data_IF_226176648228
#
_entry.id   IF_226176648228
#
_cell.length_a   1.000
_cell.length_b   1.000
_cell.length_c   1.000
_cell.angle_alpha   90.00
_cell.angle_beta   90.00
_cell.angle_gamma   90.00
#
_symmetry.space_group_name_H-M   'P 1'
#
loop_
_entity.id
_entity.type
_entity.pdbx_description
1 polymer ?
#
# COMPACT_ATOMS: atom_id res chain seq x y z
N UNK A 1 -21.44 -0.52 -20.44
CA UNK A 1 -21.07 0.26 -20.15
C UNK A 1 -20.72 0.90 -18.54
N UNK A 2 -19.42 0.69 -18.54
CA UNK A 2 -19.09 0.67 -16.58
C UNK A 2 -19.01 2.00 -16.39
N UNK A 3 -19.31 2.47 -15.61
CA UNK A 3 -18.82 4.23 -14.51
C UNK A 3 -17.68 3.62 -13.99
N UNK A 4 -16.34 3.47 -14.48
CA UNK A 4 -15.24 3.07 -13.27
C UNK A 4 -15.06 3.93 -12.22
N UNK A 5 -15.60 4.07 -11.00
CA UNK A 5 -15.12 4.35 -9.82
C UNK A 5 -13.72 4.37 -9.93
N UNK A 6 -12.62 5.36 -9.39
CA UNK A 6 -11.02 5.03 -8.95
C UNK A 6 -11.19 4.99 -7.52
N UNK A 7 -12.61 5.21 -7.30
CA UNK A 7 -12.49 4.89 -5.56
C UNK A 7 -12.50 3.06 -5.12
N UNK A 8 -12.74 2.32 -6.95
CA UNK A 8 -12.47 0.99 -6.35
C UNK A 8 -11.03 0.00 -6.67
N UNK A 9 -10.42 1.21 -6.92
CA UNK A 9 -8.89 0.66 -7.59
C UNK A 9 -8.48 0.43 -6.22
N UNK A 10 -8.58 0.84 -5.24
CA UNK A 10 -7.51 -0.07 -4.01
C UNK A 10 -7.77 -1.08 -3.86
N UNK A 11 -9.53 -1.37 -4.09
CA UNK A 11 -9.66 -2.65 -3.47
C UNK A 11 -9.38 -3.99 -4.08
N UNK A 12 -8.48 -3.41 -5.43
CA UNK A 12 -7.98 -4.58 -6.03
C UNK A 12 -6.74 -5.24 -5.39
N UNK A 13 -6.28 -4.67 -4.47
CA UNK A 13 -5.39 -5.06 -3.49
C UNK A 13 -5.87 -6.32 -2.77
N UNK A 14 -6.65 -6.14 -2.72
CA UNK A 14 -7.75 -7.25 -1.54
C UNK A 14 -7.39 -7.38 -0.29
N UNK A 15 -8.40 -7.85 0.56
CA UNK A 15 -8.12 -8.01 2.21
C UNK A 15 -7.19 -8.71 3.10
N UNK A 16 -6.39 -8.36 3.83
CA UNK A 16 -5.66 -8.74 4.82
C UNK A 16 -4.47 -8.66 4.79
N UNK A 17 -4.30 -7.57 4.24
CA UNK A 17 -2.48 -6.46 4.17
C UNK A 17 -2.33 -6.33 5.78
N UNK A 18 -1.06 -6.14 5.99
CA UNK A 18 -0.46 -5.43 7.39
C UNK A 18 -0.76 -4.40 7.05
N UNK A 19 -0.29 -3.44 5.86
CA UNK A 19 -0.18 -2.30 5.07
C UNK A 19 -0.43 -2.04 4.13
N UNK A 20 -0.83 -0.89 3.85
CA UNK A 20 -1.29 -0.46 2.72
C UNK A 20 -0.93 1.47 2.54
N UNK A 21 -0.74 1.29 1.17
CA UNK A 21 -0.16 2.67 0.60
C UNK A 21 -0.59 3.18 -0.61
N UNK A 22 -0.66 4.44 -0.50
CA UNK A 22 -0.88 5.75 -1.63
C UNK A 22 -0.10 6.23 -2.37
N UNK A 23 0.52 6.70 -3.48
CA UNK A 23 0.80 7.29 -3.34
C UNK A 23 0.65 7.88 -5.00
N UNK A 24 0.23 9.59 -5.03
CA UNK A 24 0.08 10.14 -6.21
C UNK A 24 1.54 10.89 -6.97
N UNK A 25 1.11 9.97 -8.18
CA UNK A 25 2.61 9.98 -8.88
C UNK A 25 3.02 11.26 -8.78
N UNK A 26 2.25 12.50 -9.80
CA UNK A 26 3.08 13.54 -10.05
C UNK A 26 3.40 14.72 -8.89
N UNK A 27 3.12 14.49 -7.84
CA UNK A 27 2.97 14.90 -6.88
C UNK A 27 4.18 15.17 -5.77
N UNK A 28 4.70 13.83 -5.91
CA UNK A 28 5.29 13.37 -5.36
C UNK A 28 6.89 12.51 -5.89
N UNK A 29 7.21 13.00 -7.28
CA UNK A 29 8.17 12.61 -8.21
C UNK A 29 9.61 11.91 -7.47
N UNK A 30 10.34 12.41 -6.39
CA UNK A 30 11.70 12.30 -5.73
C UNK A 30 10.95 10.63 -5.08
N UNK A 31 9.92 10.52 -4.49
CA UNK A 31 9.64 9.11 -3.40
C UNK A 31 9.49 8.42 -4.38
N UNK A 32 8.89 8.58 -6.01
CA UNK A 32 8.50 7.26 -7.62
C UNK A 32 9.70 7.08 -7.45
N UNK A 33 11.06 8.17 -7.86
CA UNK A 33 12.34 8.04 -8.12
C UNK A 33 13.01 7.21 -7.65
N UNK A 34 12.89 7.52 -6.20
CA UNK A 34 13.21 6.56 -5.14
C UNK A 34 12.58 5.25 -5.59
N UNK A 35 11.89 4.72 -5.63
CA UNK A 35 11.20 3.48 -5.53
C UNK A 35 11.46 2.71 -6.52
N UNK A 36 11.69 3.46 -7.80
CA UNK A 36 11.89 3.48 -9.39
C UNK A 36 13.20 2.60 -9.24
N UNK A 37 14.66 3.38 -8.59
CA UNK A 37 16.02 2.93 -8.50
C UNK A 37 15.94 1.70 -7.01
N UNK A 38 14.98 1.54 -6.47
CA UNK A 38 15.12 0.63 -5.38
C UNK A 38 14.77 -0.78 -6.36
N UNK A 39 13.46 -0.83 -7.05
CA UNK A 39 13.55 -2.10 -7.90
C UNK A 39 14.17 -2.22 -9.10
N UNK A 40 15.02 -1.01 -9.32
CA UNK A 40 16.09 -1.51 -10.51
C UNK A 40 17.07 -1.98 -10.20
N UNK A 41 17.50 -1.62 -8.34
CA UNK A 41 19.17 -2.61 -7.61
C UNK A 41 18.71 -4.36 -7.47
N UNK A 42 16.99 -4.00 -7.21
CA UNK A 42 17.15 -5.58 -7.42
C UNK A 42 17.02 -6.52 -8.50
N UNK A 43 16.79 -5.46 -9.80
CA UNK A 43 17.17 -6.86 -11.35
C UNK A 43 15.72 -6.15 -12.59
N UNK A 44 14.99 -5.13 -11.48
CA UNK A 44 13.44 -5.21 -12.03
C UNK A 44 13.05 -3.65 -12.56
N UNK A 45 13.53 -3.33 -13.58
CA UNK A 45 12.95 -2.19 -13.95
C UNK A 45 11.68 -2.44 -14.30
N UNK A 46 10.59 -1.36 -13.13
CA UNK A 46 9.59 -0.80 -13.38
C UNK A 46 8.95 0.77 -13.44
N UNK A 47 9.90 1.20 -14.32
CA UNK A 47 9.87 2.58 -14.72
C UNK A 47 8.66 2.42 -15.63
N UNK A 48 8.86 1.68 -16.62
CA UNK A 48 8.10 2.07 -17.96
C UNK A 48 6.57 1.64 -17.47
N UNK A 49 6.25 1.60 -16.34
CA UNK A 49 4.69 1.02 -15.54
C UNK A 49 4.34 2.75 -14.59
N UNK A 50 5.34 2.81 -13.71
CA UNK A 50 4.77 3.91 -12.88
C UNK A 50 5.26 4.99 -13.42
N UNK A 51 6.13 5.43 -14.60
CA UNK A 51 6.25 6.96 -15.70
C UNK A 51 5.00 7.10 -16.02
N UNK A 52 3.62 6.47 -16.62
CA UNK A 52 2.62 6.15 -16.72
C UNK A 52 1.45 6.26 -16.05
N UNK A 53 1.51 6.29 -14.79
CA UNK A 53 1.21 6.19 -13.47
C UNK A 53 0.14 7.41 -12.92
N UNK A 54 -0.80 7.48 -13.05
CA UNK A 54 -1.26 8.68 -11.75
C UNK A 54 -1.02 8.58 -10.46
N UNK A 55 -1.56 7.28 -10.10
CA UNK A 55 -1.13 6.96 -9.52
C UNK A 55 -0.28 5.28 -9.25
N UNK A 56 -0.26 5.18 -7.36
CA UNK A 56 0.56 3.86 -6.85
C UNK A 56 -0.41 3.66 -5.87
N UNK A 57 -1.18 2.06 -5.63
CA UNK A 57 -1.18 1.77 -4.46
C UNK A 57 -0.59 0.50 -4.40
N UNK A 58 -0.42 0.33 -2.80
CA UNK A 58 0.29 -1.05 -3.03
C UNK A 58 -0.33 -1.69 -1.10
N UNK A 59 0.25 -2.98 -1.11
CA UNK A 59 -0.61 -4.14 0.38
C UNK A 59 0.63 -4.76 0.00
N UNK A 60 1.44 -4.80 1.49
CA UNK A 60 1.85 -5.97 1.99
C UNK A 60 0.94 -6.50 3.03
N UNK A 61 1.23 -8.01 2.66
CA UNK A 61 0.98 -9.33 2.96
C UNK A 61 1.75 -10.09 3.59
N UNK A 62 1.87 -10.15 5.05
CA UNK A 62 2.71 -11.21 5.75
C UNK A 62 1.96 -12.36 5.50
N UNK A 63 2.89 -13.50 5.31
CA UNK A 63 2.79 -15.11 4.64
C UNK A 63 1.98 -15.62 6.42
N UNK A 64 0.43 -16.00 6.02
CA UNK A 64 0.06 -16.72 7.42
C UNK A 64 0.66 -18.05 7.05
N UNK A 65 1.87 -18.52 8.58
CA UNK A 65 1.41 -19.77 8.82
C UNK A 65 -0.09 -20.32 9.02
N UNK A 66 -0.34 -21.08 8.22
CA UNK A 66 -1.38 -22.05 8.41
C UNK A 66 -1.15 -22.44 9.76
N UNK A 67 -1.48 -22.79 10.69
CA UNK A 67 -1.61 -23.70 11.91
C UNK A 67 -2.64 -24.63 11.32
N UNK A 68 -2.20 -26.13 11.00
CA UNK A 68 -2.67 -27.34 10.18
C UNK A 68 -3.83 -28.08 10.93
N UNK A 69 -4.84 -27.16 12.07
CA UNK A 69 -5.56 -27.24 13.22
C UNK A 69 -6.82 -27.89 12.37
N UNK A 70 -6.84 -27.94 11.15
CA UNK A 70 -8.16 -28.67 10.68
C UNK A 70 -8.98 -27.71 9.40
N UNK A 71 -9.54 -28.28 8.48
CA UNK A 71 -10.64 -28.30 7.40
C UNK A 71 -11.18 -26.48 7.67
N UNK A 72 -10.17 -25.78 6.82
CA UNK A 72 -11.01 -25.13 5.98
C UNK A 72 -10.78 -24.78 4.62
N UNK A 73 -11.58 -24.27 3.84
CA UNK A 73 -11.77 -24.30 2.08
C UNK A 73 -10.87 -23.54 1.50
N UNK A 74 -10.07 -22.65 2.17
CA UNK A 74 -9.48 -22.04 1.55
C UNK A 74 -7.54 -22.63 0.85
N UNK A 75 -7.87 -23.62 -0.24
CA UNK A 75 -6.57 -24.25 -0.56
C UNK A 75 -5.68 -23.25 -1.33
N UNK A 76 -4.87 -22.49 -1.01
CA UNK A 76 -4.28 -21.76 -1.79
C UNK A 76 -3.18 -20.73 -1.33
N UNK A 77 -3.56 -20.72 0.26
CA UNK A 77 -2.49 -19.43 0.87
C UNK A 77 -0.57 -19.58 1.02
N UNK A 78 0.39 -18.74 0.19
CA UNK A 78 1.28 -18.76 0.09
C UNK A 78 2.07 -18.78 1.22
N UNK A 79 3.21 -19.42 1.30
CA UNK A 79 4.08 -19.69 2.28
C UNK A 79 4.98 -18.58 2.65
N UNK A 80 4.73 -17.46 2.00
CA UNK A 80 6.00 -16.59 2.23
C UNK A 80 5.05 -15.38 2.07
N UNK A 81 6.02 -13.99 3.15
CA UNK A 81 5.22 -12.95 2.69
C UNK A 81 5.01 -12.24 1.40
N UNK A 82 4.47 -11.42 1.02
CA UNK A 82 4.00 -10.72 -0.25
C UNK A 82 3.89 -9.50 -0.60
N UNK A 83 4.31 -8.99 -1.60
CA UNK A 83 3.17 -7.14 -2.12
C UNK A 83 2.95 -7.76 -3.24
N UNK A 84 1.52 -6.65 -3.03
CA UNK A 84 0.77 -6.37 -3.91
C UNK A 84 0.81 -4.80 -4.40
N UNK A 85 1.27 -4.30 -5.91
CA UNK A 85 1.28 -3.26 -6.11
C UNK A 85 0.42 -2.53 -7.60
N UNK A 86 -0.65 -2.54 -7.30
CA UNK A 86 -1.79 -1.48 -8.28
C UNK A 86 -1.02 -0.06 -9.22
N UNK A 87 -0.68 0.05 -10.03
CA UNK A 87 -0.60 1.40 -10.47
C UNK A 87 -1.61 1.58 -11.56
N UNK A 88 -2.28 2.83 -11.05
CA UNK A 88 -3.55 3.62 -12.38
C UNK A 88 -2.94 4.82 -13.16
N UNK A 89 -3.30 4.58 -13.83
CA UNK A 89 -2.72 5.59 -15.24
C UNK A 89 -3.28 5.50 -16.37
N UNK A 90 -3.19 5.89 -17.67
CA UNK A 90 -3.18 5.68 -19.11
C UNK A 90 -2.35 4.45 -19.42
N UNK A 91 -3.01 3.47 -19.91
CA UNK A 91 -2.58 2.35 -20.13
C UNK A 91 -3.17 1.82 -21.03
N UNK A 92 -2.42 2.11 -22.70
CA UNK A 92 -3.02 1.74 -23.70
C UNK A 92 -2.47 -0.12 -23.70
N UNK A 93 -3.81 -1.18 -24.07
CA UNK A 93 -3.04 -2.64 -24.62
C UNK A 93 -2.13 -2.64 -25.17
N UNK A 94 -1.58 -1.73 -26.01
CA UNK A 94 -0.67 -2.02 -27.65
C UNK A 94 0.52 -1.42 -26.91
N UNK A 95 0.49 -0.21 -25.76
CA UNK A 95 1.61 0.48 -25.55
C UNK A 95 2.03 -0.10 -24.18
N UNK A 96 1.44 -0.90 -23.29
CA UNK A 96 1.68 -1.76 -22.56
C UNK A 96 2.66 -2.92 -23.14
N UNK A 97 1.97 -3.92 -23.67
CA UNK A 97 2.66 -4.63 -24.15
C UNK A 97 4.01 -4.23 -25.28
N UNK A 98 4.57 -3.32 -25.72
CA UNK A 98 5.68 -2.98 -26.12
C UNK A 98 6.66 -2.26 -25.22
N UNK A 99 6.04 -1.55 -24.12
CA UNK A 99 7.01 -1.10 -22.79
C UNK A 99 7.79 -2.04 -22.55
N UNK A 100 6.66 -3.42 -21.92
CA UNK A 100 6.92 -4.42 -21.40
C UNK A 100 7.91 -5.64 -22.09
N UNK A 101 7.70 -5.74 -23.99
CA UNK A 101 8.54 -6.39 -24.49
C UNK A 101 9.92 -5.70 -24.74
N UNK A 102 9.86 -4.47 -24.46
CA UNK A 102 11.12 -3.74 -24.90
C UNK A 102 12.32 -3.97 -23.48
N UNK A 103 11.28 -4.31 -22.57
CA UNK A 103 12.19 -4.60 -21.07
C UNK A 103 12.77 -5.38 -21.00
N UNK A 104 14.17 -6.04 -20.97
CA UNK A 104 14.74 -6.82 -20.77
C UNK A 104 14.34 -7.57 -19.40
N UNK A 105 13.86 -9.33 -20.03
CA UNK A 105 13.81 -10.30 -18.64
C UNK A 105 12.01 -10.31 -18.50
N UNK A 106 11.06 -10.08 -19.18
CA UNK A 106 9.90 -10.13 -19.18
C UNK A 106 9.23 -11.24 -20.05
N UNK A 107 8.75 -11.87 -19.50
CA UNK A 107 8.30 -13.04 -20.60
C UNK A 107 6.73 -13.26 -20.67
N UNK A 108 5.98 -12.92 -21.73
CA UNK A 108 4.46 -13.53 -21.60
C UNK A 108 4.35 -14.50 -21.84
N UNK A 109 3.02 -14.62 -20.93
CA UNK A 109 2.66 -16.22 -20.21
C UNK A 109 0.90 -15.27 -20.96
N UNK A 110 0.22 -16.47 -20.95
CA UNK A 110 -1.25 -16.54 -20.86
C UNK A 110 -2.17 -17.89 -20.10
N UNK A 111 -2.60 -17.12 -19.19
CA UNK A 111 -3.14 -17.85 -18.65
C UNK A 111 -4.38 -19.15 -18.93
N UNK A 112 -4.33 -20.23 -18.78
CA UNK A 112 -5.67 -21.31 -19.40
C UNK A 112 -6.49 -21.45 -18.78
N UNK A 113 -6.70 -20.78 -17.66
CA UNK A 113 -8.00 -21.19 -16.95
C UNK A 113 -8.71 -19.87 -16.89
N UNK A 114 -7.72 -18.31 -16.76
CA UNK A 114 -8.77 -17.13 -16.93
C UNK A 114 -8.72 -16.79 -18.21
N UNK A 115 -8.02 -17.23 -19.30
CA UNK A 115 -7.71 -16.63 -20.58
C UNK A 115 -6.89 -15.46 -20.60
N UNK A 116 -6.37 -14.81 -19.01
CA UNK A 116 -5.84 -13.33 -19.43
C UNK A 116 -4.58 -13.45 -19.77
N UNK A 117 -3.88 -12.37 -20.56
CA UNK A 117 -2.44 -12.24 -21.19
C UNK A 117 -1.63 -11.18 -19.22
N UNK A 118 -0.36 -12.42 -18.81
CA UNK A 118 0.54 -11.11 -18.08
C UNK A 118 1.86 -11.30 -18.75
N UNK A 119 2.51 -10.80 -17.74
CA UNK A 119 4.07 -10.78 -18.17
C UNK A 119 4.85 -11.18 -16.87
N UNK A 120 5.87 -11.74 -16.88
CA UNK A 120 6.59 -12.26 -15.32
C UNK A 120 8.25 -12.49 -15.75
N UNK A 121 8.39 -12.05 -14.67
CA UNK A 121 9.98 -11.46 -14.99
C UNK A 121 10.30 -12.57 -13.94
N UNK A 122 10.84 -13.46 -13.96
CA UNK A 122 12.09 -15.05 -13.26
C UNK A 122 10.71 -15.72 -12.26
N UNK A 123 9.66 -15.35 -13.30
CA UNK A 123 8.88 -16.71 -12.36
C UNK A 123 8.46 -15.86 -10.89
N UNK A 124 8.89 -15.07 -10.50
CA UNK A 124 8.37 -14.41 -8.79
C UNK A 124 7.52 -13.55 -9.19
N UNK A 125 7.84 -12.33 -9.92
CA UNK A 125 7.28 -11.46 -10.39
C UNK A 125 5.95 -11.26 -11.91
N UNK A 126 4.87 -10.93 -11.10
CA UNK A 126 3.62 -11.38 -12.42
C UNK A 126 2.97 -9.65 -12.50
N UNK A 127 2.74 -9.21 -13.51
CA UNK A 127 2.53 -7.98 -14.28
C UNK A 127 1.17 -8.47 -15.15
N UNK A 128 0.08 -7.65 -15.02
CA UNK A 128 -0.99 -7.84 -16.08
C UNK A 128 -1.61 -6.02 -16.16
N UNK A 129 -1.73 -6.09 -17.52
CA UNK A 129 -2.51 -5.07 -17.49
C UNK A 129 -3.83 -5.67 -17.77
N UNK A 130 -4.84 -5.31 -16.50
CA UNK A 130 -6.49 -5.85 -16.79
C UNK A 130 -7.16 -4.22 -16.79
N UNK A 131 -8.13 -4.44 -17.45
CA UNK A 131 -9.62 -3.77 -17.85
C UNK A 131 -9.33 -2.92 -19.28
N UNK A 132 -10.22 -2.64 -19.98
CA UNK A 132 -10.00 -2.73 -21.06
C UNK A 132 -9.57 -1.13 -21.50
N UNK A 133 -9.92 -0.01 -20.32
CA UNK A 133 -10.18 1.13 -20.75
C UNK A 133 -9.38 2.33 -19.38
N UNK A 134 -9.43 1.70 -18.33
CA UNK A 134 -8.87 2.30 -16.75
C UNK A 134 -7.52 1.95 -16.38
N UNK A 135 -6.34 1.26 -17.37
CA UNK A 135 -5.02 1.55 -17.27
C UNK A 135 -4.26 0.77 -15.56
N UNK A 136 -4.76 -0.35 -15.45
CA UNK A 136 -4.40 -0.81 -14.34
C UNK A 136 -3.21 -1.53 -13.79
N UNK A 137 -1.83 -1.85 -13.62
CA UNK A 137 -1.14 -2.56 -13.53
C UNK A 137 -1.26 -3.07 -12.26
N UNK A 138 -1.00 -4.66 -12.29
CA UNK A 138 -0.97 -5.06 -11.17
C UNK A 138 0.21 -5.99 -11.27
N UNK A 139 1.34 -5.98 -10.07
CA UNK A 139 2.42 -6.28 -9.67
C UNK A 139 2.34 -7.01 -8.62
N UNK A 140 2.64 -8.35 -8.66
CA UNK A 140 2.77 -8.80 -7.11
C UNK A 140 3.68 -10.08 -7.51
N UNK A 141 3.87 -10.67 -6.32
CA UNK A 141 4.72 -11.98 -5.79
C UNK A 141 3.49 -13.22 -5.84
N UNK A 142 2.61 -13.11 -5.94
CA UNK A 142 1.59 -14.22 -5.73
C UNK A 142 1.89 -15.19 -6.40
N UNK A 143 0.84 -16.44 -6.11
CA UNK A 143 0.88 -17.69 -7.50
C UNK A 143 -0.21 -17.01 -8.72
N UNK A 144 -0.54 -17.43 -9.43
CA UNK A 144 -0.73 -16.90 -10.93
C UNK A 144 -2.49 -17.05 -10.74
N UNK A 145 -3.42 -18.12 -9.74
CA UNK A 145 -4.60 -18.18 -9.45
C UNK A 145 -5.28 -17.43 -8.80
N UNK A 146 -4.49 -17.17 -7.64
CA UNK A 146 -4.79 -15.74 -6.84
C UNK A 146 -4.74 -14.31 -7.88
N UNK A 147 -4.49 -14.34 -8.32
CA UNK A 147 -4.05 -13.02 -9.06
C UNK A 147 -5.24 -13.00 -10.52
N UNK A 148 -5.79 -13.83 -10.60
CA UNK A 148 -6.98 -13.97 -11.35
C UNK A 148 -8.24 -13.33 -10.41
N UNK A 149 -8.14 -13.44 -9.17
CA UNK A 149 -9.44 -12.91 -8.04
C UNK A 149 -9.15 -11.83 -7.51
N UNK A 150 -8.07 -10.86 -7.75
CA UNK A 150 -7.96 -10.08 -7.33
C UNK A 150 -8.83 -8.74 -8.14
N UNK A 151 -8.88 -9.24 -9.80
CA UNK A 151 -9.83 -8.12 -10.67
C UNK A 151 -11.22 -8.00 -10.19
N UNK A 152 -11.76 -9.67 -9.33
CA UNK A 152 -12.85 -9.75 -8.84
C UNK A 152 -13.11 -8.60 -7.94
N UNK A 153 -11.91 -8.29 -7.16
CA UNK A 153 -12.45 -7.65 -6.38
C UNK A 153 -12.30 -5.87 -6.48
N UNK A 154 -12.17 -5.75 -8.00
CA UNK A 154 -12.51 -4.34 -8.39
C UNK A 154 -14.14 -4.51 -8.91
N UNK A 155 -14.49 -5.30 -9.27
CA UNK A 155 -15.97 -5.31 -9.12
C UNK A 155 -17.01 -5.61 -7.72
N UNK A 156 -16.09 -6.47 -6.84
CA UNK A 156 -16.85 -6.93 -5.79
C UNK A 156 -16.00 -6.14 -4.55
N UNK A 157 -15.78 -4.58 -4.37
CA UNK A 157 -14.51 -4.44 -3.18
C UNK A 157 -15.20 -4.76 -1.77
N UNK A 158 -13.73 -5.36 -1.54
CA UNK A 158 -14.01 -5.34 0.01
C UNK A 158 -14.08 -4.24 0.93
N UNK A 159 -14.76 -4.65 1.93
CA UNK A 159 -14.78 -2.93 2.70
C UNK A 159 -13.39 -3.53 3.46
N UNK A 160 -12.39 -2.58 3.04
CA UNK A 160 -10.87 -2.83 3.91
C UNK A 160 -10.17 -1.68 4.52
N UNK A 161 -10.89 -0.74 3.81
CA UNK A 161 -10.22 0.81 4.11
C UNK A 161 -11.04 1.84 4.67
N UNK A 162 -10.64 2.50 5.51
CA UNK A 162 -11.11 4.04 6.41
C UNK A 162 -12.15 4.60 4.96
N UNK A 163 -13.08 5.00 5.31
CA UNK A 163 -13.57 6.32 4.35
C UNK A 163 -12.88 7.39 4.27
N UNK A 164 -11.72 7.91 5.27
CA UNK A 164 -10.75 9.15 5.21
C UNK A 164 -9.66 8.61 4.26
N UNK A 165 -8.76 7.23 4.24
CA UNK A 165 -7.74 6.68 3.40
C UNK A 165 -8.51 6.36 2.39
N UNK A 166 -9.68 6.00 1.54
CA UNK A 166 -10.03 6.54 0.24
C UNK A 166 -10.32 7.67 -0.34
N UNK A 167 -10.33 8.73 0.33
CA UNK A 167 -10.83 9.84 0.31
C UNK A 167 -9.71 10.70 0.05
N UNK A 168 -8.93 10.86 1.30
CA UNK A 168 -7.74 11.48 1.22
C UNK A 168 -6.58 10.89 0.50
N UNK A 169 -6.48 9.51 0.11
CA UNK A 169 -5.64 8.95 -0.33
C UNK A 169 -6.16 9.10 -2.09
N UNK A 170 -6.63 10.35 -2.27
CA UNK A 170 -7.19 10.15 -4.04
C UNK A 170 -6.72 11.75 -3.97
N UNK A 171 -6.33 12.64 -3.04
CA UNK A 171 -5.42 13.78 -2.87
C UNK A 171 -3.92 13.96 -3.16
N UNK A 172 -3.51 15.06 -3.06
CA UNK A 172 -1.88 15.21 -3.08
C UNK A 172 -1.32 15.03 -2.31
N UNK A 173 -1.71 13.90 -1.01
CA UNK A 173 -0.94 13.35 -0.15
C UNK A 173 -0.11 12.06 -0.54
N UNK A 174 1.14 11.42 -0.12
CA UNK A 174 1.18 10.09 0.16
C UNK A 174 0.47 9.41 1.58
N UNK A 175 -0.40 8.14 1.22
CA UNK A 175 -1.19 7.79 2.16
C UNK A 175 -0.62 6.65 2.84
N UNK A 176 -0.59 6.42 3.98
CA UNK A 176 -0.26 5.02 4.77
C UNK A 176 -1.34 3.87 5.40
N UNK A 177 -1.69 3.01 5.36
CA UNK A 177 -2.78 2.63 6.20
C UNK A 177 -1.93 1.43 7.02
N UNK A 178 -2.40 1.28 7.88
CA UNK A 178 -2.03 0.58 9.10
C UNK A 178 -3.85 -0.24 9.79
N UNK A 179 -3.93 -1.30 9.09
CA UNK A 179 -5.17 -1.74 9.67
C UNK A 179 -4.55 -2.35 11.60
N UNK A 180 -5.52 -2.43 12.06
CA UNK A 180 -5.52 -2.42 13.70
C UNK A 180 -4.08 -2.54 14.04
N UNK A 181 -3.62 -2.94 14.87
CA UNK A 181 -2.91 -3.00 15.82
C UNK A 181 -1.34 -2.74 14.93
N UNK A 182 -0.95 -2.97 13.44
CA UNK A 182 0.13 -3.63 12.98
C UNK A 182 1.03 -2.70 12.62
N UNK A 183 0.58 -1.54 12.75
CA UNK A 183 1.72 -0.13 13.17
C UNK A 183 2.61 -0.03 14.77
N UNK A 184 2.36 -1.21 15.54
CA UNK A 184 2.66 -0.97 16.76
C UNK A 184 4.11 -2.10 16.35
N UNK A 185 3.71 -3.70 15.79
CA UNK A 185 4.26 -4.28 15.24
C UNK A 185 5.82 -3.64 14.58
N UNK A 186 5.21 -2.79 13.60
CA UNK A 186 6.15 -2.31 12.30
C UNK A 186 7.26 -1.48 13.28
N UNK A 187 6.90 -0.58 14.13
CA UNK A 187 7.98 0.31 14.24
C UNK A 187 8.50 -0.19 15.35
N UNK A 188 8.10 -0.86 16.34
CA UNK A 188 8.50 -1.49 17.67
C UNK A 188 9.17 -2.93 17.45
N UNK A 189 9.08 -3.38 16.06
CA UNK A 189 9.00 -5.09 16.39
C UNK A 189 8.71 -6.11 16.88
N UNK A 190 8.73 -6.85 17.90
CA UNK A 190 8.89 -7.73 18.82
C UNK A 190 9.11 -7.13 20.21
N UNK A 191 9.92 -5.97 20.17
CA UNK A 191 11.23 -5.31 21.47
C UNK A 191 9.64 -5.07 22.26
N UNK A 192 9.16 -4.65 22.07
CA UNK A 192 8.27 -4.00 22.87
C UNK A 192 6.92 -5.08 24.09
N UNK A 193 7.78 -6.29 23.71
CA UNK A 193 7.39 -7.16 24.78
C UNK A 193 5.50 -7.59 24.71
N UNK A 194 5.02 -7.25 23.25
CA UNK A 194 3.34 -7.75 23.11
C UNK A 194 2.67 -6.74 23.39
N UNK A 195 3.05 -5.21 23.25
CA UNK A 195 2.24 -3.83 23.99
C UNK A 195 1.98 -3.55 22.50
N UNK A 196 0.58 -3.29 22.24
CA UNK A 196 -0.44 -3.23 21.25
C UNK A 196 -1.65 -2.16 21.46
N UNK A 197 -1.27 -1.21 20.43
CA UNK A 197 -2.42 0.03 20.75
C UNK A 197 -3.90 -0.63 20.48
N UNK A 198 -4.79 -0.02 21.25
CA UNK A 198 -6.00 -0.63 21.03
C UNK A 198 -7.23 0.56 20.13
N UNK A 199 -6.06 -0.38 18.52
CA UNK A 199 -7.05 1.08 17.51
C UNK A 199 -7.47 -0.03 16.48
N UNK A 200 -8.31 -0.26 15.46
CA UNK A 200 -8.53 -0.43 14.38
C UNK A 200 -7.70 -0.31 13.04
N UNK A 201 -7.14 1.20 13.32
CA UNK A 201 -6.00 1.50 12.16
C UNK A 201 -5.57 2.47 12.68
N UNK A 202 -4.47 2.46 11.94
CA UNK A 202 -3.40 3.99 12.01
C UNK A 202 -3.51 4.48 10.58
N UNK A 203 -3.49 5.67 10.14
CA UNK A 203 -3.29 6.39 9.09
C UNK A 203 -2.16 7.58 9.14
N UNK A 204 -1.24 7.44 8.07
CA UNK A 204 -0.20 8.50 8.42
C UNK A 204 -0.39 9.13 6.89
N UNK A 205 -0.23 10.45 6.76
CA UNK A 205 -0.39 11.51 5.67
C UNK A 205 0.71 11.76 5.45
N UNK A 206 1.62 12.30 3.92
CA UNK A 206 2.75 12.83 4.35
C UNK A 206 2.10 14.13 2.94
N UNK A 207 2.29 15.28 2.99
CA UNK A 207 1.80 16.76 2.16
C UNK A 207 3.20 16.96 2.15
N UNK A 208 3.35 17.63 0.91
CA UNK A 208 4.61 18.32 0.69
C UNK A 208 4.29 19.64 1.70
N UNK A 209 5.29 20.31 2.22
CA UNK A 209 5.20 21.38 2.86
C UNK A 209 5.81 22.86 1.79
N UNK A 210 5.47 24.17 2.09
CA UNK A 210 6.21 25.02 1.54
C UNK A 210 7.31 25.27 1.29
N UNK A 211 8.27 24.41 2.37
CA UNK A 211 9.33 24.54 2.22
C UNK A 211 9.85 22.82 1.20
N UNK A 212 11.00 23.64 0.52
CA UNK A 212 11.35 22.40 -0.33
C UNK A 212 12.20 21.46 -0.07
N UNK A 213 11.71 20.15 -0.14
CA UNK A 213 12.14 18.46 0.53
C UNK A 213 11.67 18.56 1.91
N UNK A 214 10.85 18.82 2.20
CA UNK A 214 10.24 19.20 3.44
C UNK A 214 8.50 18.29 3.53
N UNK A 215 8.13 17.60 4.17
CA UNK A 215 6.76 16.67 4.16
C UNK A 215 6.47 16.99 5.64
N UNK A 216 5.31 17.80 5.55
CA UNK A 216 4.47 17.75 6.89
C UNK A 216 3.30 16.17 6.72
N UNK A 217 3.69 15.81 8.13
CA UNK A 217 3.18 14.28 8.74
C UNK A 217 2.00 14.87 9.52
N UNK A 218 1.18 13.96 9.13
CA UNK A 218 -0.41 13.91 9.67
C UNK A 218 -0.69 12.15 10.43
N UNK A 219 -1.03 12.44 11.33
CA UNK A 219 -0.96 10.52 11.89
C UNK A 219 -2.61 10.50 12.33
N UNK A 220 -3.79 9.69 12.11
CA UNK A 220 -4.57 9.65 12.58
C UNK A 220 -4.85 7.79 13.10
N UNK A 221 -4.94 7.58 14.41
CA UNK A 221 -5.75 6.79 15.39
C UNK A 221 -6.73 6.87 15.54
N UNK A 222 -7.29 5.35 14.99
CA UNK A 222 -8.85 4.79 14.83
C UNK A 222 -8.65 3.92 15.72
N UNK A 223 -9.90 4.60 17.00
CA UNK A 223 -9.86 3.47 18.56
C UNK A 223 -11.02 2.39 18.12
N UNK A 224 -10.60 1.21 18.63
CA UNK A 224 -11.45 0.13 18.75
C UNK A 224 -12.71 0.50 19.04
N UNK A 225 -12.70 1.21 20.11
CA UNK A 225 -14.42 1.84 20.68
C UNK A 225 -13.85 3.45 21.15
N UNK A 226 -15.27 4.00 20.62
CA UNK A 226 -15.17 5.63 20.73
C UNK A 226 -14.44 6.43 22.26
N UNK A 227 -15.31 5.52 23.20
CA UNK A 227 -15.31 5.55 24.55
C UNK A 227 -13.33 5.94 25.19
N UNK A 228 -12.52 4.87 24.36
CA UNK A 228 -11.18 4.42 24.77
C UNK A 228 -10.60 5.92 24.38
N UNK A 229 -10.87 6.87 23.61
CA UNK A 229 -10.12 7.83 23.01
C UNK A 229 -8.94 8.89 23.84
N UNK A 230 -9.17 8.73 25.13
CA UNK A 230 -8.91 9.48 26.06
C UNK A 230 -7.64 8.65 27.11
N UNK A 231 -8.09 7.11 26.47
CA UNK A 231 -6.98 6.03 27.37
C UNK A 231 -5.98 6.20 26.07
N UNK A 232 -6.71 5.78 24.95
CA UNK A 232 -5.48 5.70 23.77
C UNK A 232 -4.67 7.03 23.88
N UNK A 233 -4.77 8.47 23.71
CA UNK A 233 -4.46 9.44 24.01
C UNK A 233 -2.87 9.37 24.45
N UNK A 234 -2.77 8.48 25.75
CA UNK A 234 -1.44 8.76 26.64
C UNK A 234 -0.59 7.72 25.99
N UNK A 235 -1.09 6.41 25.62
CA UNK A 235 -0.71 5.51 25.09
C UNK A 235 -0.41 5.67 23.66
N UNK A 236 -0.76 6.61 22.87
CA UNK A 236 0.02 7.12 21.37
C UNK A 236 1.31 7.95 21.71
N UNK A 237 0.57 9.27 22.86
CA UNK A 237 1.95 9.85 23.12
C UNK A 237 2.99 9.00 23.46
N UNK A 238 3.07 7.84 24.46
CA UNK A 238 4.06 7.47 24.70
C UNK A 238 4.89 6.57 23.67
N UNK A 239 3.99 5.96 22.70
CA UNK A 239 4.16 5.50 21.49
C UNK A 239 5.25 6.30 20.43
N UNK A 240 4.29 7.08 20.30
CA UNK A 240 5.28 8.38 19.71
C UNK A 240 6.77 8.97 20.20
N UNK A 241 6.61 9.01 21.50
CA UNK A 241 8.10 9.53 22.40
C UNK A 241 9.41 8.52 21.85
N UNK A 242 8.43 7.19 22.10
CA UNK A 242 9.51 5.90 21.37
C UNK A 242 10.17 6.01 20.39
N UNK A 243 9.34 6.20 19.00
CA UNK A 243 9.58 6.46 17.63
C UNK A 243 9.86 8.02 17.27
N UNK A 244 9.71 8.77 17.80
CA UNK A 244 10.01 9.96 17.64
C UNK A 244 11.06 10.92 18.92
N UNK A 245 12.10 11.19 18.72
CA UNK A 245 12.59 12.07 19.98
C UNK A 245 12.27 13.14 19.78
N UNK A 246 11.28 13.18 20.96
CA UNK A 246 11.05 14.82 21.69
C UNK A 246 10.50 16.52 20.64
N UNK A 247 9.91 15.82 19.31
CA UNK A 247 9.22 16.21 18.39
C UNK A 247 8.05 16.74 19.40
N UNK A 248 7.90 18.51 18.83
CA UNK A 248 6.81 19.23 19.00
C UNK A 248 5.35 18.66 18.35
N UNK A 249 5.12 17.85 19.04
CA UNK A 249 4.18 17.23 18.37
C UNK A 249 2.60 17.45 19.44
N UNK A 250 2.03 18.29 18.57
CA UNK A 250 0.77 18.84 18.81
C UNK A 250 -0.44 17.94 18.38
N UNK A 251 -1.00 16.91 19.90
CA UNK A 251 -2.13 16.04 19.64
C UNK A 251 -3.25 16.82 19.79
N UNK A 252 -4.67 16.37 18.97
CA UNK A 252 -5.56 17.04 18.90
C UNK A 252 -6.56 15.33 18.84
N UNK A 253 -7.51 15.26 20.08
CA UNK A 253 -8.60 14.49 19.86
C UNK A 253 -9.59 15.10 19.04
N UNK A 254 -10.42 14.65 18.49
CA UNK A 254 -11.58 14.50 17.19
C UNK A 254 -12.27 13.87 17.89
N UNK A 255 -13.34 13.87 17.29
CA UNK A 255 -14.91 12.94 18.30
C UNK A 255 -15.02 11.85 18.38
N UNK A 256 -13.97 11.14 17.29
CA UNK A 256 -13.89 9.34 17.44
C UNK A 256 -12.35 9.23 17.56
N UNK A 257 -11.45 10.15 17.30
CA UNK A 257 -10.51 9.67 16.85
C UNK A 257 -9.33 10.49 17.22
N UNK A 258 -7.89 9.75 17.00
CA UNK A 258 -6.80 11.02 17.74
C UNK A 258 -5.84 11.28 16.30
N UNK A 259 -5.85 12.56 16.15
CA UNK A 259 -4.79 13.21 15.06
C UNK A 259 -3.38 14.16 16.25
N UNK A 260 -2.47 13.33 15.21
CA UNK A 260 -1.15 14.00 15.47
C UNK A 260 -0.60 14.70 14.37
N UNK A 261 -0.68 15.98 14.93
CA UNK A 261 -0.24 17.08 13.62
C UNK A 261 1.44 17.48 14.03
N UNK A 262 1.74 18.49 13.29
CA UNK A 262 2.90 19.33 13.39
C UNK A 262 4.44 18.84 13.20
N UNK A 263 4.22 17.27 13.13
CA UNK A 263 5.14 16.72 12.79
C UNK A 263 5.73 16.77 11.07
N UNK A 264 7.23 16.65 10.73
CA UNK A 264 8.07 17.18 9.33
C UNK A 264 8.88 15.99 9.42
N UNK A 265 8.81 15.65 8.20
CA UNK A 265 10.02 14.56 7.97
C UNK A 265 10.35 15.11 6.32
N UNK A 266 12.20 14.56 6.43
CA UNK A 266 12.42 15.13 4.96
C UNK A 266 12.18 14.01 3.85
N UNK A 267 12.11 14.51 2.76
CA UNK A 267 11.96 13.61 1.64
C UNK A 267 12.45 12.77 1.45
N UNK A 268 13.95 12.37 2.00
CA UNK A 268 14.56 11.23 2.17
C UNK A 268 14.24 10.53 2.97
N UNK A 269 14.12 10.77 4.23
CA UNK A 269 13.40 9.69 5.03
C UNK A 269 11.63 9.48 4.68
N UNK A 270 11.23 9.88 4.00
CA UNK A 270 9.65 9.54 3.49
C UNK A 270 10.03 8.46 2.87
N UNK A 271 11.20 8.55 1.29
CA UNK A 271 11.85 7.96 0.23
C UNK A 271 12.57 6.39 1.20
N UNK A 272 13.09 6.31 1.67
CA UNK A 272 13.22 5.62 2.81
C UNK A 272 12.25 4.68 3.57
N UNK A 273 11.47 5.51 4.10
CA UNK A 273 10.53 4.57 4.70
C UNK A 273 9.53 4.06 3.48
N UNK A 274 9.04 4.55 2.48
CA UNK A 274 8.16 4.33 1.58
C UNK A 274 9.29 2.96 1.12
N UNK A 275 10.47 2.80 0.46
CA UNK A 275 11.31 1.71 0.07
C UNK A 275 11.06 0.68 1.00
N UNK A 276 11.46 1.03 2.19
CA UNK A 276 11.88 -0.33 3.31
C UNK A 276 9.89 -0.85 3.26
N UNK A 277 8.90 -0.56 2.53
CA UNK A 277 7.60 -1.15 2.76
C UNK A 277 7.32 -1.88 1.52
N UNK A 278 8.58 -2.13 0.33
CA UNK A 278 8.69 -2.82 -0.61
C UNK A 278 9.89 -3.90 -0.57
#
# INVERSE_FOLDING_TARGET
MYKESRENIPCILGSGGNLYIHIPVKSHEFVVSALKEGFRQRGIDVSPFISRSDDLWAGYFPGMQLDDGGKSALKGMTSGSFFRLVASGRFSKGSFGVALGMASGWEKIKDKDSGLDYYTFDGEYKITATVPESGLIIASTEESRAFTGLIENYFNPPDIFSPLFLQEGIGDSIGIFFPGDNITRFFLGNLAGGFKLPVDGVEIYFRLSQEEGIYQVEMRFIPVEANMVKGLQALVKIFLRSCFSDSGLNMEIGYSDIYVRGLTMKQENVAELVLAMF
#
